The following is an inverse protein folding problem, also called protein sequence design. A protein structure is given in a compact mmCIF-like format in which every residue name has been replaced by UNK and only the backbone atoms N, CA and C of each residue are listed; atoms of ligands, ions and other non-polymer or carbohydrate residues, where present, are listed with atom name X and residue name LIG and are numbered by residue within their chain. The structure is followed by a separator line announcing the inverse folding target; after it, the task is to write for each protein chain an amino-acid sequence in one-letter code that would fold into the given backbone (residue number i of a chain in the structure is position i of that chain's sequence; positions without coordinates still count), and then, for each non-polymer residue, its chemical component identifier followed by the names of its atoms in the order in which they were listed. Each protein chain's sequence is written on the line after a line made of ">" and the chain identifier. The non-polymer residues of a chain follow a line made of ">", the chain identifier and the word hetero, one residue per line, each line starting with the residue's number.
data_IF_094103176659
#
_entry.id   IF_094103176659
#
_cell.length_a   1.000
_cell.length_b   1.000
_cell.length_c   1.000
_cell.angle_alpha   90.00
_cell.angle_beta   90.00
_cell.angle_gamma   90.00
#
_symmetry.space_group_name_H-M   'P 1'
#
loop_
_entity.id
_entity.type
_entity.pdbx_description
1 polymer ?
#
# COMPACT_ATOMS: atom_id res chain seq x y z
N UNK A 1 5.95 -0.53 -3.67
CA UNK A 1 6.88 0.00 -4.43
C UNK A 1 7.20 1.23 -5.31
N UNK A 2 7.91 1.96 -5.15
CA UNK A 2 8.16 3.08 -5.71
C UNK A 2 7.74 3.57 -6.75
N UNK A 3 8.48 2.77 -7.74
CA UNK A 3 8.82 2.93 -9.16
C UNK A 3 7.31 2.04 -10.02
N UNK A 4 6.77 1.37 -9.71
CA UNK A 4 5.86 1.25 -10.15
C UNK A 4 4.76 1.51 -10.34
N UNK A 5 4.03 1.90 -8.86
CA UNK A 5 3.00 2.79 -8.55
C UNK A 5 2.97 4.04 -9.13
N UNK A 6 4.20 4.84 -8.64
CA UNK A 6 4.24 6.24 -9.46
C UNK A 6 4.23 6.13 -11.24
N UNK A 7 4.69 4.95 -12.34
CA UNK A 7 4.60 4.86 -13.35
C UNK A 7 3.51 4.55 -13.96
N UNK A 8 2.66 4.28 -13.02
CA UNK A 8 1.19 3.58 -13.42
C UNK A 8 0.49 4.97 -13.18
N UNK A 9 0.73 5.98 -12.45
CA UNK A 9 -0.20 7.20 -12.02
C UNK A 9 0.27 8.28 -12.54
N UNK A 10 1.49 7.94 -12.69
CA UNK A 10 1.85 9.85 -13.33
C UNK A 10 1.14 10.03 -14.56
N UNK A 11 0.94 9.50 -15.60
CA UNK A 11 0.45 10.17 -17.07
C UNK A 11 -1.16 10.75 -16.38
N UNK A 12 -2.15 9.81 -15.95
CA UNK A 12 -3.43 10.30 -15.17
C UNK A 12 -3.48 11.08 -14.52
N UNK A 13 -2.21 11.14 -13.43
CA UNK A 13 -2.10 12.50 -12.59
C UNK A 13 -2.05 13.62 -13.06
N UNK A 14 -0.83 13.22 -14.46
CA UNK A 14 -0.64 14.97 -14.85
C UNK A 14 -2.05 15.34 -15.66
N UNK A 15 -2.51 14.57 -16.39
CA UNK A 15 -4.00 15.25 -16.68
C UNK A 15 -4.86 15.27 -16.13
N UNK A 16 -5.42 14.73 -14.26
CA UNK A 16 -6.22 15.39 -13.36
C UNK A 16 -5.50 16.70 -12.92
N UNK A 17 -4.04 16.49 -13.00
CA UNK A 17 -3.61 17.95 -12.33
C UNK A 17 -3.77 19.41 -13.76
N UNK A 18 -3.70 19.12 -14.95
CA UNK A 18 -3.74 19.85 -16.13
C UNK A 18 -5.68 19.90 -16.37
N UNK A 19 -6.86 19.43 -15.51
CA UNK A 19 -8.09 19.78 -15.42
C UNK A 19 -8.16 19.15 -16.68
N UNK A 20 -7.84 18.16 -17.32
CA UNK A 20 -8.63 17.37 -18.55
C UNK A 20 -9.06 15.96 -18.05
N UNK A 21 -9.11 15.73 -16.99
CA UNK A 21 -9.75 14.66 -16.54
C UNK A 21 -10.21 14.18 -14.65
N UNK A 22 -11.02 13.70 -14.55
CA UNK A 22 -11.35 13.78 -12.83
C UNK A 22 -10.97 12.13 -12.23
N UNK A 23 -9.95 11.93 -12.33
CA UNK A 23 -9.82 10.22 -12.08
C UNK A 23 -9.53 10.30 -10.24
N UNK A 24 -9.93 9.42 -10.12
CA UNK A 24 -10.18 8.86 -8.62
C UNK A 24 -8.64 7.97 -8.63
N UNK A 25 -7.67 7.89 -7.48
CA UNK A 25 -6.38 7.27 -7.11
C UNK A 25 -7.23 6.40 -5.55
N UNK A 26 -6.71 5.58 -6.05
CA UNK A 26 -6.67 4.94 -4.14
C UNK A 26 -5.23 4.44 -4.18
N UNK A 27 -4.79 4.64 -3.21
CA UNK A 27 -2.65 4.03 -2.48
C UNK A 27 -3.41 2.82 -1.83
N UNK A 28 -3.06 1.57 -2.15
CA UNK A 28 -3.81 0.60 -1.00
C UNK A 28 -2.05 0.03 -0.14
N UNK A 29 -2.36 0.14 0.99
CA UNK A 29 -0.98 -0.27 1.53
C UNK A 29 -1.42 -1.76 2.88
N UNK A 30 -0.57 -2.02 3.19
CA UNK A 30 -0.58 -3.32 4.08
C UNK A 30 -1.08 -3.02 5.42
N UNK A 31 -2.36 -3.36 6.31
CA UNK A 31 -2.44 -2.94 7.85
C UNK A 31 -1.26 -2.65 8.94
N UNK A 32 -0.31 -4.04 8.04
CA UNK A 32 1.04 -4.17 8.92
C UNK A 32 1.97 -2.95 8.97
N UNK A 33 1.89 -2.57 8.10
CA UNK A 33 2.65 -1.26 7.59
C UNK A 33 1.84 0.05 7.40
N UNK A 34 1.07 0.77 7.98
CA UNK A 34 0.35 1.81 7.51
C UNK A 34 0.74 3.47 7.63
N UNK A 35 2.16 3.29 6.20
CA UNK A 35 2.65 4.52 6.61
C UNK A 35 1.73 5.94 6.02
N UNK A 36 1.14 5.55 4.81
CA UNK A 36 -0.07 6.97 4.41
C UNK A 36 -1.11 7.07 5.61
N UNK A 37 -1.88 6.33 5.97
CA UNK A 37 -3.48 6.39 7.01
C UNK A 37 -2.98 5.87 8.44
N UNK A 38 -1.70 5.56 9.15
CA UNK A 38 -1.53 5.98 10.39
C UNK A 38 -0.23 6.64 10.51
N UNK A 39 0.71 7.53 9.78
CA UNK A 39 2.18 7.39 9.54
C UNK A 39 1.79 9.02 9.92
N UNK A 40 3.14 9.77 10.27
CA UNK A 40 3.20 11.55 10.12
C UNK A 40 3.37 12.05 9.02
N UNK A 41 3.11 12.96 8.05
CA UNK A 41 3.77 13.67 7.16
C UNK A 41 4.80 15.03 7.96
N UNK A 42 6.02 14.61 7.63
CA UNK A 42 7.44 15.14 8.57
C UNK A 42 8.49 14.77 7.60
N UNK A 43 9.60 15.11 7.80
CA UNK A 43 10.87 14.65 7.34
C UNK A 43 11.28 13.78 8.24
N UNK A 44 11.96 12.39 7.07
CA UNK A 44 12.49 11.51 8.31
C UNK A 44 13.80 11.31 7.19
N UNK A 45 14.52 9.86 7.93
CA UNK A 45 15.64 9.47 7.27
C UNK A 45 14.65 8.26 6.22
N UNK A 46 15.33 8.19 5.21
CA UNK A 46 15.12 7.51 3.92
C UNK A 46 15.80 5.81 4.43
N UNK A 47 16.84 5.78 5.21
CA UNK A 47 17.27 4.31 5.48
C UNK A 47 17.71 4.90 7.23
N UNK A 48 17.59 3.63 7.23
CA UNK A 48 18.05 3.25 8.95
C UNK A 48 19.15 3.50 9.12
N UNK A 49 20.31 3.36 8.16
CA UNK A 49 21.01 3.78 8.59
C UNK A 49 21.72 5.20 8.77
N UNK A 50 20.57 5.79 8.57
CA UNK A 50 20.64 7.44 8.52
C UNK A 50 21.62 8.10 7.54
N UNK A 51 22.21 7.38 6.51
CA UNK A 51 23.18 7.77 5.57
C UNK A 51 23.02 9.07 4.56
N UNK A 52 21.13 8.42 4.05
CA UNK A 52 20.24 9.53 3.08
C UNK A 52 19.95 10.40 3.65
N UNK A 53 19.95 12.07 3.02
CA UNK A 53 19.20 13.11 3.26
C UNK A 53 17.80 12.85 3.39
N UNK A 54 17.50 13.72 4.31
CA UNK A 54 16.05 13.59 4.51
C UNK A 54 14.93 14.06 3.59
N UNK A 55 13.95 13.03 3.82
CA UNK A 55 13.33 13.32 2.79
C UNK A 55 10.85 13.82 3.88
N UNK A 56 10.63 14.58 2.93
CA UNK A 56 9.35 14.82 3.63
C UNK A 56 8.45 14.00 3.23
N UNK A 57 8.06 13.41 4.02
CA UNK A 57 7.15 11.86 3.79
C UNK A 57 5.97 11.37 4.32
N UNK A 58 5.00 10.76 4.34
CA UNK A 58 4.63 10.23 5.72
C UNK A 58 5.15 8.42 6.09
N UNK A 59 5.33 8.75 6.93
CA UNK A 59 6.64 7.87 7.83
C UNK A 59 5.97 7.31 9.48
N UNK A 60 6.49 6.41 9.42
CA UNK A 60 5.89 5.29 10.80
C UNK A 60 7.43 5.63 11.81
N UNK A 61 7.92 6.58 11.08
CA UNK A 61 9.79 6.63 11.70
C UNK A 61 10.40 5.73 11.23
N UNK A 62 12.38 6.08 10.90
CA UNK A 62 12.92 5.12 10.30
C UNK A 62 13.60 4.27 11.16
N UNK A 63 13.30 4.25 12.37
CA UNK A 63 13.42 3.13 13.74
C UNK A 63 12.13 2.00 13.77
N UNK A 64 10.81 1.85 12.78
CA UNK A 64 9.87 1.10 12.91
C UNK A 64 10.14 0.10 12.47
N UNK A 65 10.28 -1.12 12.96
CA UNK A 65 10.03 -2.36 12.60
C UNK A 65 9.05 -3.15 12.11
N UNK A 66 8.61 -3.48 10.29
CA UNK A 66 7.45 -3.83 10.41
C UNK A 66 6.99 -5.18 10.33
N UNK A 67 6.19 -5.26 10.87
CA UNK A 67 5.73 -7.47 11.17
C UNK A 67 6.11 -8.11 9.78
N UNK A 68 6.14 -9.05 10.64
CA UNK A 68 6.63 -10.43 9.36
C UNK A 68 4.90 -10.79 8.32
N UNK A 69 4.59 -9.87 7.46
CA UNK A 69 4.05 -10.07 6.38
C UNK A 69 4.75 -10.95 5.07
N UNK A 70 3.25 -11.47 4.27
CA UNK A 70 4.27 -12.04 3.44
C UNK A 70 4.46 -11.07 2.24
N UNK A 71 4.23 -9.46 2.04
CA UNK A 71 4.14 -8.86 0.68
C UNK A 71 5.65 -7.99 1.55
N UNK A 72 6.63 -8.48 0.94
CA UNK A 72 8.16 -7.90 1.11
C UNK A 72 8.68 -6.52 0.52
N UNK A 73 7.87 -6.64 -0.30
CA UNK A 73 7.89 -5.11 -1.07
C UNK A 73 7.71 -4.27 -0.93
N UNK A 74 6.02 -4.04 0.53
CA UNK A 74 5.35 -3.46 0.81
C UNK A 74 5.97 -3.62 2.38
N UNK A 75 6.74 -3.69 2.91
CA UNK A 75 7.58 -3.58 4.55
C UNK A 75 8.43 -2.49 4.55
N UNK A 76 7.93 -1.10 4.44
CA UNK A 76 8.59 -0.01 4.42
C UNK A 76 8.32 1.08 5.59
N UNK A 77 8.76 1.78 6.41
CA UNK A 77 8.36 2.75 7.26
C UNK A 77 8.21 4.03 6.34
N UNK A 78 8.53 4.35 5.55
CA UNK A 78 7.77 5.89 4.67
C UNK A 78 7.65 5.42 3.62
N UNK A 79 6.83 6.12 2.89
CA UNK A 79 6.18 6.21 1.60
C UNK A 79 7.01 7.81 1.14
N UNK A 80 7.15 7.09 -0.37
CA UNK A 80 7.61 8.03 -1.61
C UNK A 80 6.95 9.51 -1.23
N UNK A 81 7.91 10.56 -1.47
CA UNK A 81 7.92 11.99 -1.10
C UNK A 81 6.73 12.63 -1.70
N UNK A 82 6.83 12.33 -3.03
CA UNK A 82 5.73 12.44 -4.22
C UNK A 82 4.09 12.04 -4.16
N UNK A 83 4.21 10.55 -3.82
CA UNK A 83 2.74 10.07 -3.52
C UNK A 83 2.65 10.83 -2.10
N UNK A 84 3.55 11.05 -1.34
CA UNK A 84 3.45 11.44 0.32
C UNK A 84 2.66 13.20 -0.06
N UNK A 85 2.41 13.94 -0.81
CA UNK A 85 2.52 15.38 -1.35
C UNK A 85 1.66 15.49 -1.67
N UNK A 86 1.14 14.00 -2.50
CA UNK A 86 -0.06 14.06 -3.61
C UNK A 86 -1.52 13.72 -2.31
N UNK A 87 -0.79 13.06 -1.21
CA UNK A 87 -2.20 12.60 -0.74
C UNK A 87 -2.65 13.75 0.60
N UNK A 88 -1.38 14.43 0.86
CA UNK A 88 -1.32 15.93 1.55
C UNK A 88 -2.26 17.09 1.09
N UNK A 89 -2.05 16.74 -0.29
CA UNK A 89 -2.54 17.94 -1.12
C UNK A 89 -4.58 16.90 -1.32
N UNK A 90 -4.74 15.86 -0.93
CA UNK A 90 -6.01 15.49 -1.11
C UNK A 90 -6.04 14.80 -2.76
N UNK A 91 -5.25 14.54 -3.30
CA UNK A 91 -5.24 14.32 -4.70
C UNK A 91 -5.22 12.85 -5.36
N UNK A 92 -4.90 12.44 -3.82
CA UNK A 92 -5.54 10.50 -3.61
C UNK A 92 -5.55 10.27 -2.26
N UNK A 93 -6.96 9.04 -2.33
CA UNK A 93 -7.17 8.34 -0.92
C UNK A 93 -5.80 7.23 -0.73
N UNK A 94 -6.05 7.11 0.51
CA UNK A 94 -5.32 6.14 1.42
C UNK A 94 -6.19 4.91 1.26
N UNK A 95 -5.93 3.64 1.96
CA UNK A 95 -6.77 2.55 2.04
C UNK A 95 -5.48 1.67 3.16
N UNK A 96 -5.70 0.85 3.89
CA UNK A 96 -5.13 -0.42 4.50
C UNK A 96 -6.20 -1.24 4.65
N UNK A 97 -5.43 -3.05 4.18
CA UNK A 97 -5.70 -4.00 4.40
C UNK A 97 -4.92 -4.77 5.02
N UNK A 98 -5.57 -5.71 5.50
CA UNK A 98 -5.28 -6.81 6.34
C UNK A 98 -4.62 -7.98 5.60
N UNK A 99 -3.52 -8.91 5.24
CA UNK A 99 -3.00 -9.84 4.57
C UNK A 99 -4.00 -10.94 4.46
N UNK A 100 -4.86 -11.54 5.34
CA UNK A 100 -5.56 -12.43 5.27
C UNK A 100 -6.92 -12.11 4.25
N UNK A 101 -7.10 -10.96 4.09
CA UNK A 101 -8.11 -10.40 2.94
C UNK A 101 -7.63 -10.36 1.44
N UNK A 102 -6.58 -10.15 1.57
CA UNK A 102 -5.68 -10.13 0.49
C UNK A 102 -5.29 -11.25 -0.04
N UNK A 103 -4.92 -12.35 0.58
CA UNK A 103 -4.84 -13.75 0.18
C UNK A 103 -6.04 -13.90 -0.40
N UNK A 104 -7.44 -13.82 0.39
CA UNK A 104 -8.45 -14.40 0.22
C UNK A 104 -9.01 -13.43 -1.73
N UNK A 105 -8.44 -12.16 -1.74
CA UNK A 105 -8.75 -12.10 -3.33
C UNK A 105 -7.80 -12.64 -4.03
N UNK A 106 -6.21 -12.52 -3.43
CA UNK A 106 -5.77 -13.46 -4.70
C UNK A 106 -6.05 -14.88 -5.21
N UNK A 107 -6.50 -15.39 -4.01
CA UNK A 107 -7.13 -17.00 -4.43
C UNK A 107 -8.01 -16.67 -5.34
N UNK A 108 -9.12 -15.82 -4.88
CA UNK A 108 -10.61 -15.18 -6.23
C UNK A 108 -10.11 -15.09 -7.54
N UNK A 109 -9.04 -14.56 -7.65
CA UNK A 109 -8.37 -13.75 -8.48
C UNK A 109 -8.20 -14.72 -9.54
N UNK A 110 -7.05 -15.58 -8.81
CA UNK A 110 -6.54 -17.13 -9.43
C UNK A 110 -7.51 -17.79 -10.16
N UNK A 111 -8.41 -18.04 -9.24
CA UNK A 111 -9.65 -18.82 -9.73
C UNK A 111 -10.77 -18.41 -10.86
N UNK A 112 -10.75 -17.48 -11.31
CA UNK A 112 -11.26 -16.61 -11.91
C UNK A 112 -10.57 -15.90 -13.04
N UNK A 113 -9.60 -15.62 -13.04
CA UNK A 113 -8.19 -15.23 -14.07
C UNK A 113 -7.50 -15.71 -14.82
N UNK A 114 -7.07 -17.12 -13.88
CA UNK A 114 -6.11 -17.87 -14.36
C UNK A 114 -4.35 -17.66 -13.92
N UNK A 115 -4.79 -16.59 -13.04
CA UNK A 115 -3.42 -16.03 -12.76
C UNK A 115 -3.17 -16.08 -11.50
N UNK A 116 -2.36 -16.47 -10.75
CA UNK A 116 -1.71 -16.19 -9.74
C UNK A 116 -0.83 -15.10 -9.34
N UNK A 117 -1.25 -14.34 -8.17
CA UNK A 117 -0.64 -12.67 -8.78
C UNK A 117 0.28 -12.83 -7.15
N UNK A 118 1.55 -11.83 -7.11
CA UNK A 118 2.38 -11.80 -6.26
C UNK A 118 1.57 -11.18 -4.84
N UNK A 119 1.53 -11.33 -3.36
CA UNK A 119 0.61 -10.86 -2.58
C UNK A 119 1.06 -9.01 -2.68
N UNK A 120 2.07 -8.33 -3.06
CA UNK A 120 1.78 -7.10 -3.37
C UNK A 120 0.73 -6.63 -4.60
N UNK A 121 0.93 -7.11 -5.12
CA UNK A 121 -0.36 -6.58 -6.08
C UNK A 121 -1.46 -7.41 -5.58
N UNK A 122 -1.57 -8.25 -5.07
CA UNK A 122 -3.39 -8.58 -4.40
C UNK A 122 -3.80 -7.47 -3.16
N UNK A 123 -2.68 -6.53 -3.09
CA UNK A 123 -3.55 -5.44 -2.02
C UNK A 123 -4.68 -4.52 -3.00
N UNK A 124 -3.78 -4.05 -4.43
CA UNK A 124 -4.40 -3.68 -5.40
C UNK A 124 -5.63 -4.57 -5.71
N UNK A 125 -5.61 -5.75 -6.01
CA UNK A 125 -6.71 -6.67 -6.68
C UNK A 125 -7.98 -7.15 -5.12
N UNK A 126 -7.47 -6.65 -4.13
CA UNK A 126 -8.58 -6.25 -2.80
C UNK A 126 -9.35 -5.66 -2.97
N UNK A 127 -8.76 -4.19 -3.15
CA UNK A 127 -9.25 -2.79 -3.37
C UNK A 127 -10.25 -2.61 -4.46
N UNK A 128 -9.45 -3.33 -5.84
CA UNK A 128 -10.40 -3.40 -7.14
C UNK A 128 -11.40 -4.19 -7.06
N UNK A 129 -11.44 -5.43 -6.10
CA UNK A 129 -12.98 -6.18 -5.62
C UNK A 129 -13.83 -5.14 -4.81
N UNK A 130 -13.46 -4.46 -4.17
CA UNK A 130 -14.06 -3.61 -3.04
C UNK A 130 -14.62 -2.36 -3.51
N UNK A 131 -14.42 -2.15 -4.97
CA UNK A 131 -14.98 -1.07 -5.69
C UNK A 131 -16.03 -1.25 -6.64
N UNK A 132 -15.93 -2.97 -6.92
CA UNK A 132 -16.97 -3.31 -7.57
C UNK A 132 -17.68 -3.81 -7.29
N UNK A 133 -17.48 -4.31 -6.02
CA UNK A 133 -18.90 -4.27 -5.30
C UNK A 133 -19.66 -3.22 -4.90
N UNK A 134 -18.71 -2.27 -4.50
CA UNK A 134 -19.79 -1.07 -4.29
C UNK A 134 -20.49 -0.57 -5.75
N UNK A 135 -20.00 -0.64 -7.24
CA UNK A 135 -20.47 0.09 -7.77
C UNK A 135 -21.63 -1.00 -8.17
N UNK A 136 -21.56 -2.10 -7.91
CA UNK A 136 -22.79 -3.29 -7.66
C UNK A 136 -23.63 -2.97 -6.97
N UNK A 137 -23.35 -2.14 -5.47
CA UNK A 137 -24.79 -2.07 -4.92
C UNK A 137 -24.83 -0.76 -5.10
N UNK A 138 -24.44 0.20 -5.61
CA UNK A 138 -24.97 1.66 -6.42
C UNK A 138 -25.27 1.66 -7.54
N UNK A 139 -25.25 0.66 -8.65
CA UNK A 139 -25.74 0.76 -9.84
C UNK A 139 -24.66 1.70 -10.54
N UNK A 140 -23.58 1.78 -10.38
CA UNK A 140 -22.43 3.37 -11.05
C UNK A 140 -21.93 2.12 -11.52
N UNK A 141 -21.35 2.49 -13.17
CA UNK A 141 -20.98 2.02 -14.08
C UNK A 141 -19.28 2.83 -13.74
N UNK A 142 -18.34 2.22 -13.37
CA UNK A 142 -16.60 2.98 -13.32
C UNK A 142 -15.96 1.97 -14.05
N UNK A 143 -14.41 2.12 -14.91
CA UNK A 143 -13.93 1.44 -14.99
C UNK A 143 -12.41 1.70 -13.73
N UNK A 144 -11.97 0.61 -13.37
CA UNK A 144 -11.07 0.15 -12.78
C UNK A 144 -10.14 -0.23 -12.85
N UNK A 145 -8.89 0.70 -13.09
CA UNK A 145 -7.31 0.55 -13.57
C UNK A 145 -6.56 -0.20 -12.06
N UNK A 146 -5.76 -1.34 -12.16
CA UNK A 146 -4.77 -1.28 -10.96
C UNK A 146 -4.01 -2.29 -11.99
N UNK A 147 -2.38 -2.11 -10.91
CA UNK A 147 -1.25 -2.59 -11.35
C UNK A 147 -0.99 -3.95 -11.09
N UNK A 148 -1.44 -4.88 -11.83
CA UNK A 148 -0.81 -6.42 -11.58
C UNK A 148 0.55 -6.63 -11.59
N UNK A 149 1.43 -6.42 -10.65
CA UNK A 149 2.86 -6.63 -10.66
C UNK A 149 3.48 -8.14 -10.08
N UNK A 150 4.45 -8.82 -11.04
CA UNK A 150 4.83 -10.18 -9.99
C UNK A 150 4.38 -10.92 -10.16
N UNK A 151 4.44 -12.24 -10.06
CA UNK A 151 3.72 -13.27 -9.71
C UNK A 151 3.81 -14.47 -8.24
N UNK A 152 2.93 -14.85 -7.96
CA UNK A 152 2.58 -15.57 -6.84
C UNK A 152 3.85 -16.77 -6.63
N UNK A 153 3.78 -17.53 -7.77
CA UNK A 153 4.43 -18.60 -7.89
C UNK A 153 6.11 -18.74 -6.87
N UNK A 154 6.40 -17.93 -7.00
CA UNK A 154 7.71 -16.86 -5.42
C UNK A 154 7.27 -17.67 -4.10
N UNK A 155 5.78 -17.17 -3.88
CA UNK A 155 5.12 -16.83 -2.83
C UNK A 155 4.26 -18.52 -2.53
N UNK A 156 4.50 -19.47 -3.12
CA UNK A 156 3.56 -20.37 -2.54
C UNK A 156 3.67 -21.06 -1.19
N UNK A 157 4.89 -20.74 -0.68
CA UNK A 157 4.73 -21.02 0.64
C UNK A 157 4.00 -20.10 1.74
N UNK A 158 3.45 -18.83 1.33
CA UNK A 158 2.84 -18.15 2.04
C UNK A 158 1.24 -18.49 1.72
N UNK A 159 0.79 -18.77 0.54
CA UNK A 159 -0.18 -19.11 0.46
C UNK A 159 -0.61 -20.36 0.68
N UNK A 160 0.52 -21.15 0.76
CA UNK A 160 0.05 -23.22 1.76
C UNK A 160 -0.55 -22.65 2.93
N UNK A 161 0.19 -21.26 3.63
CA UNK A 161 0.11 -20.92 4.95
C UNK A 161 -1.33 -20.54 5.13
N UNK A 162 -1.76 -19.67 4.16
CA UNK A 162 -3.05 -19.19 3.97
C UNK A 162 -4.12 -20.35 3.80
N UNK A 163 -3.57 -21.02 2.91
CA UNK A 163 -5.31 -22.24 2.74
C UNK A 163 -5.10 -23.16 3.82
N UNK A 164 -3.54 -23.12 4.61
CA UNK A 164 -4.26 -23.56 5.49
C UNK A 164 -4.37 -23.60 7.43
N UNK A 165 -5.13 -22.04 7.12
CA UNK A 165 -5.49 -21.42 8.69
C UNK A 165 -4.30 -20.98 9.30
N UNK A 166 -3.19 -21.07 9.13
CA UNK A 166 -1.83 -20.75 9.40
C UNK A 166 -1.47 -19.07 9.72
N UNK A 167 -2.09 -18.84 8.54
CA UNK A 167 -1.95 -17.14 8.34
C UNK A 167 -2.77 -16.21 9.24
N UNK A 168 -2.01 -15.23 10.47
CA UNK A 168 -2.99 -13.71 11.06
C UNK A 168 -2.62 -12.63 10.72
N UNK A 169 -3.30 -12.09 11.02
CA UNK A 169 -3.36 -10.57 10.67
C UNK A 169 -2.57 -9.81 11.64
N UNK A 170 -1.82 -8.48 11.33
CA UNK A 170 -1.11 -7.98 12.47
C UNK A 170 -1.69 -6.21 11.92
N UNK A 171 -1.60 -5.56 13.12
CA UNK A 171 -1.88 -3.98 13.07
C UNK A 171 -1.25 -3.60 13.88
N UNK A 172 -0.18 -2.81 13.55
CA UNK A 172 0.71 -1.94 14.62
C UNK A 172 0.07 -0.82 16.02
N UNK A 173 -0.19 -1.53 17.09
CA UNK A 173 -0.20 -0.95 18.02
C UNK A 173 0.19 1.01 18.24
N UNK A 174 -0.43 1.38 19.25
CA UNK A 174 -0.54 2.93 19.40
C UNK A 174 1.22 2.68 19.76
N UNK A 175 1.48 1.86 20.74
CA UNK A 175 2.66 2.11 21.67
C UNK A 175 3.76 1.66 20.47
N UNK A 176 3.73 0.38 19.50
CA UNK A 176 4.73 0.12 18.59
C UNK A 176 4.48 1.71 17.67
N UNK A 177 3.26 2.28 17.05
CA UNK A 177 3.90 3.49 16.59
C UNK A 177 4.59 4.69 17.10
N UNK A 178 4.28 5.17 18.19
CA UNK A 178 4.87 5.99 19.47
C UNK A 178 6.49 5.28 19.52
N UNK A 179 6.56 4.07 19.52
CA UNK A 179 8.20 3.94 19.43
C UNK A 179 8.91 4.03 18.05
N UNK A 180 8.53 3.82 16.68
CA UNK A 180 8.46 4.36 15.40
C UNK A 180 9.25 5.97 15.26
N UNK A 181 8.09 6.98 16.16
CA UNK A 181 8.03 8.18 15.71
C UNK A 181 8.83 9.06 16.80
N UNK A 182 9.31 8.08 17.74
CA UNK A 182 10.50 8.79 18.83
C UNK A 182 11.53 8.75 17.92
N UNK A 183 11.86 8.27 16.65
CA UNK A 183 12.96 8.48 16.08
C UNK A 183 13.27 9.19 15.36
N UNK A 184 12.11 10.03 14.93
CA UNK A 184 11.71 11.03 14.25
C UNK A 184 12.71 11.98 13.85
N UNK A 185 13.40 12.85 13.22
CA UNK A 185 14.13 13.73 13.42
C UNK A 185 13.20 15.18 13.74
N UNK A 186 13.83 15.64 15.20
CA UNK A 186 13.38 17.45 15.24
C UNK A 186 13.82 18.16 14.48
N UNK A 187 13.49 18.54 13.29
CA UNK A 187 13.71 19.81 12.27
C UNK A 187 13.08 21.17 12.99
N UNK A 188 13.99 22.21 13.39
CA UNK A 188 13.67 23.36 13.98
C UNK A 188 13.83 24.26 12.33
#
# INVERSE_FOLDING_TARGET
>A
DVYKRQGLIAPFMGEKLRGEADYEFIAVEPASCPSLTRGRYVYDFCDTGKVCPLAKMYTLGSGFIPSANHAGGLRYHGMNPALSQMYEDGLLEARSVEQTSVFEAAEQFARVEGILPAPESSHAIRAAIDEALKCKETGEEKTILFGLTGTGYFDMVAYEKFHNGEMSDYIPTEEDLAKGFAGIPKIS
#
